data_IF_699797280037
#
_entry.id   IF_699797280037
#
_cell.length_a   1.000
_cell.length_b   1.000
_cell.length_c   1.000
_cell.angle_alpha   90.00
_cell.angle_beta   90.00
_cell.angle_gamma   90.00
#
_symmetry.space_group_name_H-M   'P 1'
#
loop_
_entity.id
_entity.type
_entity.pdbx_description
1 polymer ?
#
# COMPACT_ATOMS: atom_id res chain seq x y z
N UNK A 1 -20.85 22.80 10.78
CA UNK A 1 -21.60 21.40 10.11
C UNK A 1 -20.56 20.32 9.89
N UNK A 2 -20.59 18.90 10.29
CA UNK A 2 -19.75 18.13 9.18
C UNK A 2 -20.45 17.73 7.50
N UNK A 3 -20.05 18.12 6.81
CA UNK A 3 -20.85 17.65 5.30
C UNK A 3 -19.85 16.45 5.13
N UNK A 4 -21.37 15.13 5.19
CA UNK A 4 -20.79 13.92 4.73
C UNK A 4 -21.05 13.59 3.35
N UNK A 5 -20.22 13.40 2.80
CA UNK A 5 -20.34 13.16 0.84
C UNK A 5 -19.79 11.98 0.75
N UNK A 6 -20.90 11.17 -0.14
CA UNK A 6 -20.67 10.04 -0.78
C UNK A 6 -19.47 10.36 -1.99
N UNK A 7 -18.14 9.23 -1.85
CA UNK A 7 -17.67 9.11 -3.02
C UNK A 7 -18.37 8.56 -4.23
N UNK A 8 -18.83 8.74 -5.41
CA UNK A 8 -19.63 8.33 -6.72
C UNK A 8 -17.90 7.13 -7.55
N UNK A 9 -16.85 8.16 -7.80
CA UNK A 9 -16.47 8.03 -8.64
C UNK A 9 -14.61 8.34 -8.59
N UNK A 10 -14.01 7.75 -8.71
CA UNK A 10 -12.53 8.30 -8.85
C UNK A 10 -11.98 8.58 -10.13
N UNK A 11 -11.43 9.24 -10.87
CA UNK A 11 -10.58 9.54 -12.44
C UNK A 11 -9.49 8.83 -12.05
N UNK A 12 -9.63 8.12 -13.52
CA UNK A 12 -8.82 6.82 -13.47
C UNK A 12 -7.08 7.40 -14.22
N UNK A 13 -7.28 8.50 -14.44
CA UNK A 13 -5.96 8.97 -15.15
C UNK A 13 -5.41 9.78 -13.97
N UNK A 14 -5.51 10.34 -13.46
CA UNK A 14 -5.04 11.47 -12.40
C UNK A 14 -4.72 10.51 -11.33
N UNK A 15 -5.00 9.73 -10.80
CA UNK A 15 -4.68 8.85 -9.70
C UNK A 15 -3.62 7.58 -10.62
N UNK A 16 -3.91 6.94 -11.70
CA UNK A 16 -2.66 6.30 -11.94
C UNK A 16 -1.35 6.90 -12.28
N UNK A 17 -1.44 8.71 -12.69
CA UNK A 17 -0.40 8.89 -13.23
C UNK A 17 0.16 9.52 -11.97
N UNK A 18 -0.71 10.19 -10.69
CA UNK A 18 0.00 10.25 -9.48
C UNK A 18 0.73 9.24 -8.71
N UNK A 19 -0.03 8.17 -8.62
CA UNK A 19 0.10 7.12 -7.77
C UNK A 19 1.36 6.53 -8.48
N UNK A 20 1.43 5.75 -10.05
CA UNK A 20 2.64 5.62 -10.17
C UNK A 20 3.35 6.13 -10.04
N UNK A 21 3.55 7.44 -10.27
CA UNK A 21 4.61 8.35 -9.99
C UNK A 21 5.59 8.55 -8.52
N UNK A 22 4.41 8.43 -7.54
CA UNK A 22 4.97 8.24 -6.20
C UNK A 22 5.52 6.80 -6.00
N UNK A 23 5.12 5.56 -6.41
CA UNK A 23 5.38 4.60 -6.27
C UNK A 23 6.69 3.87 -7.24
N UNK A 24 6.90 4.73 -8.44
CA UNK A 24 8.72 5.01 -8.59
C UNK A 24 9.54 5.77 -8.00
N UNK A 25 9.09 6.82 -7.36
CA UNK A 25 10.22 7.22 -6.52
C UNK A 25 10.43 5.73 -5.13
N UNK A 26 9.35 5.81 -4.41
CA UNK A 26 9.31 4.72 -3.38
C UNK A 26 10.41 3.88 -3.82
N UNK A 27 10.32 2.69 -5.48
CA UNK A 27 11.23 1.99 -5.93
C UNK A 27 12.99 1.84 -5.81
N UNK A 28 12.51 3.60 -6.09
CA UNK A 28 14.16 3.50 -5.94
C UNK A 28 14.83 3.54 -4.64
N UNK A 29 13.88 4.20 -3.57
CA UNK A 29 14.53 4.11 -2.31
C UNK A 29 14.71 2.98 -1.77
N UNK A 30 13.64 2.47 -2.03
CA UNK A 30 13.64 0.50 -1.50
C UNK A 30 14.62 0.21 -2.35
N UNK A 31 14.79 0.21 -3.54
CA UNK A 31 15.94 -0.06 -4.27
C UNK A 31 17.06 -0.36 -3.81
N UNK A 32 17.75 1.15 -3.59
CA UNK A 32 18.65 1.50 -2.74
C UNK A 32 19.03 0.83 -1.30
N UNK A 33 18.15 1.07 -0.55
CA UNK A 33 18.11 -0.03 0.70
C UNK A 33 18.31 -1.51 1.00
N UNK A 34 17.35 -1.97 0.39
CA UNK A 34 17.81 -3.50 -0.51
C UNK A 34 18.84 -3.88 -0.76
N UNK A 35 19.61 -3.06 -1.72
CA UNK A 35 21.37 -3.14 -1.85
C UNK A 35 22.24 -3.21 -0.87
N UNK A 36 21.94 -1.65 0.00
CA UNK A 36 23.07 -2.04 1.40
C UNK A 36 22.59 -3.18 2.06
N UNK A 37 21.18 -3.56 2.31
CA UNK A 37 21.32 -4.57 3.35
C UNK A 37 21.79 -5.79 2.83
N UNK A 38 21.63 -6.49 1.69
CA UNK A 38 22.36 -7.48 0.90
C UNK A 38 23.45 -7.84 1.21
N UNK A 39 24.36 -6.14 0.71
CA UNK A 39 25.60 -6.62 0.78
C UNK A 39 26.08 -6.16 2.12
N UNK A 40 25.37 -5.76 3.15
CA UNK A 40 25.65 -5.92 4.50
C UNK A 40 25.78 -7.41 5.16
N UNK A 41 24.81 -8.05 4.94
CA UNK A 41 24.56 -9.87 5.23
C UNK A 41 25.77 -10.19 4.53
N UNK A 42 26.08 -10.15 3.23
CA UNK A 42 27.33 -10.86 2.44
C UNK A 42 28.79 -10.64 2.99
N UNK A 43 28.44 -9.09 3.37
CA UNK A 43 30.00 -8.83 3.49
C UNK A 43 30.55 -8.13 2.50
N UNK A 44 30.23 -8.18 1.22
CA UNK A 44 30.91 -7.61 0.14
C UNK A 44 29.96 -7.22 -0.84
N UNK A 45 30.20 -6.03 -1.41
CA UNK A 45 29.43 -5.49 -3.00
C UNK A 45 29.32 -6.75 -3.96
N UNK A 46 28.26 -7.35 -4.70
CA UNK A 46 28.22 -7.77 -5.80
C UNK A 46 27.10 -7.12 -7.08
N UNK A 47 27.92 -7.40 -8.23
CA UNK A 47 26.82 -6.49 -8.85
C UNK A 47 25.16 -7.19 -9.36
N UNK A 48 25.60 -8.21 -9.11
CA UNK A 48 24.25 -8.90 -8.74
C UNK A 48 23.12 -8.44 -8.07
N UNK A 49 23.40 -7.95 -7.16
CA UNK A 49 22.46 -6.70 -6.23
C UNK A 49 21.84 -5.69 -7.16
N UNK A 50 22.52 -5.15 -7.77
CA UNK A 50 22.44 -4.27 -8.84
C UNK A 50 20.98 -4.58 -9.70
N UNK A 51 21.46 -5.74 -10.57
CA UNK A 51 20.42 -6.58 -11.56
C UNK A 51 18.56 -6.28 -10.66
N UNK A 52 18.71 -6.55 -9.33
CA UNK A 52 17.70 -7.31 -8.52
C UNK A 52 17.01 -5.53 -8.40
N UNK A 53 18.23 -4.53 -7.86
CA UNK A 53 17.86 -2.75 -7.58
C UNK A 53 16.76 -2.85 -9.23
N UNK A 54 17.37 -2.81 -10.23
CA UNK A 54 16.99 -2.47 -11.38
C UNK A 54 15.45 -3.12 -11.82
N UNK A 55 15.64 -4.52 -11.31
CA UNK A 55 13.90 -5.17 -11.71
C UNK A 55 13.05 -5.12 -10.64
N UNK A 56 13.60 -4.03 -9.37
CA UNK A 56 12.45 -3.73 -8.43
C UNK A 56 11.84 -2.37 -9.08
N UNK A 57 13.01 -1.38 -9.49
CA UNK A 57 12.28 -0.23 -9.69
C UNK A 57 11.43 -0.42 -11.44
N UNK A 58 12.00 -1.11 -12.46
CA UNK A 58 11.29 -1.27 -13.44
C UNK A 58 10.20 -2.20 -13.46
N UNK A 59 10.57 -3.01 -12.97
CA UNK A 59 8.63 -3.99 -12.08
C UNK A 59 7.50 -3.05 -11.56
N UNK A 60 8.51 -2.59 -10.35
CA UNK A 60 7.30 -1.59 -9.69
C UNK A 60 6.80 -0.58 -10.93
N UNK A 61 7.58 0.21 -11.56
CA UNK A 61 6.80 0.92 -12.66
C UNK A 61 5.41 0.51 -13.71
N UNK A 62 6.12 -1.19 -14.16
CA UNK A 62 5.07 -1.67 -15.41
C UNK A 62 4.00 -2.12 -14.00
N UNK A 63 3.97 -2.28 -12.63
CA UNK A 63 2.70 -2.77 -11.78
C UNK A 63 1.99 -2.13 -11.22
N UNK A 64 2.64 -0.79 -10.90
CA UNK A 64 1.88 0.58 -10.45
C UNK A 64 1.33 1.07 -11.57
N UNK A 65 1.18 0.97 -12.55
CA UNK A 65 0.11 1.39 -13.82
C UNK A 65 -0.71 0.58 -13.71
N UNK A 66 -0.65 -0.91 -13.46
CA UNK A 66 -1.72 -1.66 -13.78
C UNK A 66 -2.62 -2.01 -12.08
N UNK A 67 -2.01 -1.84 -11.22
CA UNK A 67 -2.20 -1.56 -10.23
C UNK A 67 -3.16 -0.49 -9.90
N UNK A 68 -3.04 0.89 -10.00
CA UNK A 68 -3.32 1.99 -10.11
C UNK A 68 -4.80 2.19 -10.92
N UNK A 69 -4.04 1.96 -12.38
CA UNK A 69 -5.30 1.48 -13.07
C UNK A 69 -6.67 0.84 -12.67
N UNK A 70 -6.15 -0.33 -12.34
CA UNK A 70 -7.22 -1.84 -12.09
C UNK A 70 -8.06 -1.37 -11.23
N UNK A 71 -7.08 -1.11 -9.97
CA UNK A 71 -8.19 -0.90 -8.83
C UNK A 71 -8.98 0.84 -8.76
N UNK A 72 -8.50 1.71 -9.60
CA UNK A 72 -9.56 2.76 -9.96
C UNK A 72 -11.03 2.29 -10.60
N UNK A 73 -10.46 1.68 -11.39
CA UNK A 73 -11.73 1.00 -12.76
C UNK A 73 -12.52 0.30 -11.65
N UNK A 74 -11.78 -0.74 -10.89
CA UNK A 74 -13.34 -1.72 -10.19
C UNK A 74 -13.61 -0.77 -8.79
N UNK A 75 -12.97 0.27 -8.03
CA UNK A 75 -13.61 0.30 -7.48
C UNK A 75 -15.05 1.53 -7.95
N UNK A 76 -14.85 2.06 -8.94
CA UNK A 76 -16.07 2.79 -9.98
C UNK A 76 -16.99 1.74 -10.57
N UNK A 77 -16.47 0.47 -10.44
CA UNK A 77 -17.36 -0.66 -11.02
C UNK A 77 -18.35 -0.73 -9.49
N UNK A 78 -17.71 -1.44 -8.99
CA UNK A 78 -18.52 -1.82 -7.79
C UNK A 78 -19.09 -1.02 -6.80
N UNK A 79 -18.27 0.33 -6.62
CA UNK A 79 -19.02 1.70 -6.05
C UNK A 79 -20.98 2.18 -6.07
N UNK A 80 -20.84 1.77 -7.57
CA UNK A 80 -22.30 1.61 -8.27
C UNK A 80 -22.86 0.75 -7.46
N UNK A 81 -22.61 -0.30 -7.19
CA UNK A 81 -23.33 -1.64 -6.99
C UNK A 81 -23.44 -2.31 -5.43
N UNK A 82 -22.49 -1.39 -4.47
CA UNK A 82 -22.45 -1.70 -3.05
C UNK A 82 -22.83 -0.48 -2.39
N UNK A 83 -22.17 -0.35 -0.95
CA UNK A 83 -22.45 0.55 -0.09
C UNK A 83 -22.09 1.88 -0.59
N UNK A 84 -22.26 3.00 -0.43
CA UNK A 84 -21.29 4.37 -0.92
C UNK A 84 -20.64 4.71 0.30
N UNK A 85 -19.68 5.11 0.01
CA UNK A 85 -18.38 5.08 0.48
C UNK A 85 -18.22 7.07 1.09
N UNK A 86 -19.03 7.15 2.28
CA UNK A 86 -19.28 8.27 3.13
C UNK A 86 -17.94 8.87 3.55
N UNK A 87 -17.62 9.93 3.58
CA UNK A 87 -16.42 11.18 3.83
C UNK A 87 -16.96 12.49 4.71
N UNK A 88 -16.36 12.27 5.88
CA UNK A 88 -16.74 13.43 6.76
C UNK A 88 -15.97 14.55 5.94
N UNK A 89 -16.46 15.65 5.12
CA UNK A 89 -15.38 16.89 4.77
C UNK A 89 -15.99 17.86 5.83
N UNK A 90 -14.72 18.38 6.35
CA UNK A 90 -14.77 19.94 7.60
C UNK A 90 -14.35 20.80 6.31
N UNK A 91 -14.99 21.73 5.52
CA UNK A 91 -14.88 23.00 4.86
C UNK A 91 -14.25 22.99 3.99
N UNK A 92 -13.98 21.69 3.24
CA UNK A 92 -12.97 21.30 2.36
C UNK A 92 -11.78 21.68 2.19
N UNK A 93 -11.50 21.38 3.71
CA UNK A 93 -9.95 21.86 4.26
C UNK A 93 -9.69 20.62 4.83
N UNK A 94 -10.40 19.62 5.73
CA UNK A 94 -10.33 18.31 6.45
C UNK A 94 -11.26 17.38 6.03
N UNK A 95 -10.49 16.07 5.97
CA UNK A 95 -10.87 14.76 6.02
C UNK A 95 -11.16 14.17 7.30
N UNK A 96 -12.54 14.36 8.09
CA UNK A 96 -12.36 13.67 9.66
C UNK A 96 -13.09 12.48 10.00
N UNK A 97 -13.32 11.71 9.01
CA UNK A 97 -14.11 10.77 9.06
C UNK A 97 -14.51 10.06 7.76
N UNK A 98 -14.56 8.21 7.91
CA UNK A 98 -14.80 7.33 6.42
C UNK A 98 -15.80 6.56 6.91
N UNK A 99 -16.32 5.97 6.04
CA UNK A 99 -17.29 4.68 6.37
C UNK A 99 -16.41 3.89 6.49
N UNK A 100 -16.41 3.11 7.24
CA UNK A 100 -15.78 2.03 8.09
C UNK A 100 -15.96 0.81 7.11
N UNK A 101 -17.14 0.83 7.14
CA UNK A 101 -18.05 -0.83 6.70
C UNK A 101 -17.82 -0.62 5.44
N UNK A 102 -18.02 0.37 5.02
CA UNK A 102 -18.14 0.66 2.81
C UNK A 102 -16.93 0.36 2.69
N UNK A 103 -15.77 0.74 3.34
CA UNK A 103 -14.46 1.50 2.63
C UNK A 103 -14.01 -0.35 2.74
N UNK A 104 -14.30 -0.82 3.90
CA UNK A 104 -13.67 -2.48 4.06
C UNK A 104 -13.81 -2.96 3.01
N UNK A 105 -15.54 -3.38 3.14
CA UNK A 105 -16.01 -4.39 1.83
C UNK A 105 -15.68 -3.68 0.50
N UNK A 106 -15.34 -3.08 -0.31
CA UNK A 106 -15.26 -3.00 -1.54
C UNK A 106 -13.84 -2.33 -1.18
N UNK A 107 -12.97 -2.11 -0.81
CA UNK A 107 -11.40 -2.60 -0.81
C UNK A 107 -11.21 -4.34 -0.85
N UNK A 108 -11.77 -4.94 0.41
CA UNK A 108 -11.73 -6.47 0.24
C UNK A 108 -12.36 -6.87 -1.04
N UNK A 109 -13.51 -6.83 -1.76
CA UNK A 109 -13.64 -7.50 -2.95
C UNK A 109 -13.11 -7.02 -3.83
N UNK A 110 -12.27 -5.63 -4.09
CA UNK A 110 -11.54 -5.23 -5.11
C UNK A 110 -10.47 -6.30 -5.01
N UNK A 111 -10.02 -6.64 -3.56
CA UNK A 111 -8.21 -7.79 -3.40
C UNK A 111 -9.14 -8.97 -3.64
N UNK A 112 -9.74 -9.12 -3.58
CA UNK A 112 -10.38 -10.57 -4.17
C UNK A 112 -10.41 -10.86 -5.69
N UNK A 113 -11.39 -9.77 -5.94
CA UNK A 113 -11.06 -10.04 -7.30
C UNK A 113 -9.79 -9.62 -8.05
N UNK A 114 -8.82 -8.90 -7.76
CA UNK A 114 -7.23 -9.16 -8.24
C UNK A 114 -6.85 -10.08 -7.56
N UNK A 115 -6.46 -10.93 -6.59
CA UNK A 115 -6.22 -12.12 -6.43
C UNK A 115 -6.68 -13.20 -7.36
N UNK A 116 -8.23 -13.14 -7.30
CA UNK A 116 -8.55 -14.33 -8.20
C UNK A 116 -7.57 -14.24 -9.83
N UNK A 117 -7.20 -13.07 -10.15
CA UNK A 117 -6.87 -12.84 -11.58
C UNK A 117 -5.11 -13.14 -11.39
N UNK A 118 -4.56 -12.76 -10.74
CA UNK A 118 -3.38 -12.49 -9.98
C UNK A 118 -3.03 -13.92 -9.79
N UNK A 119 -3.27 -14.59 -9.11
CA UNK A 119 -2.93 -15.80 -8.43
C UNK A 119 -2.81 -17.24 -9.52
N UNK A 120 -3.52 -17.09 -10.71
CA UNK A 120 -3.13 -18.61 -11.40
C UNK A 120 -2.13 -17.36 -12.39
N UNK A 121 -1.64 -16.48 -12.47
CA UNK A 121 -0.52 -15.66 -13.15
C UNK A 121 0.42 -16.30 -12.31
N UNK A 122 0.76 -15.86 -10.96
CA UNK A 122 1.50 -15.98 -9.92
C UNK A 122 2.37 -17.68 -10.03
N UNK A 123 1.12 -18.47 -10.18
CA UNK A 123 1.20 -19.47 -9.67
C UNK A 123 1.89 -20.26 -11.01
N UNK A 124 1.67 -20.29 -12.32
CA UNK A 124 1.76 -20.67 -13.28
C UNK A 124 3.62 -20.02 -13.19
N UNK A 125 4.06 -18.73 -13.03
CA UNK A 125 5.19 -18.12 -13.69
C UNK A 125 6.00 -18.86 -12.00
N UNK A 126 5.77 -19.24 -11.16
CA UNK A 126 6.20 -19.77 -10.02
C UNK A 126 6.70 -21.64 -10.52
N UNK A 127 5.74 -22.02 -11.32
CA UNK A 127 5.63 -23.23 -11.96
C UNK A 127 7.04 -23.29 -12.74
N UNK A 128 6.77 -22.56 -13.30
CA UNK A 128 7.99 -22.44 -14.72
C UNK A 128 9.15 -22.13 -13.93
N UNK A 129 9.43 -21.18 -12.75
CA UNK A 129 10.72 -21.12 -12.36
C UNK A 129 11.30 -21.94 -11.24
N UNK A 130 10.56 -23.30 -10.99
CA UNK A 130 10.55 -24.40 -10.56
C UNK A 130 11.35 -25.53 -11.09
N UNK A 131 10.71 -25.27 -12.44
CA UNK A 131 11.22 -26.67 -13.39
C UNK A 131 12.14 -25.66 -14.00
N UNK A 132 12.50 -24.50 -14.02
CA UNK A 132 14.28 -23.87 -14.91
C UNK A 132 15.09 -24.27 -13.09
N UNK A 133 14.78 -24.28 -12.01
CA UNK A 133 15.46 -24.41 -11.09
C UNK A 133 16.98 -24.90 -10.96
N UNK A 134 16.76 -26.34 -11.60
CA UNK A 134 18.09 -26.82 -11.69
C UNK A 134 19.21 -26.88 -12.64
N UNK A 135 18.91 -25.43 -13.78
CA UNK A 135 19.55 -25.01 -14.36
C UNK A 135 19.85 -23.33 -13.63
N UNK A 136 18.73 -23.11 -13.40
CA UNK A 136 19.68 -22.04 -12.32
C UNK A 136 20.54 -21.62 -11.04
N UNK A 137 20.37 -23.10 -10.61
CA UNK A 137 21.94 -23.71 -9.66
C UNK A 137 23.01 -23.88 -10.12
N UNK A 138 22.62 -24.75 -12.05
CA UNK A 138 23.98 -24.59 -12.27
C UNK A 138 25.01 -23.42 -12.99
N UNK A 139 23.82 -22.07 -13.45
CA UNK A 139 24.61 -21.11 -13.43
C UNK A 139 25.51 -20.36 -12.62
N UNK A 140 25.13 -20.68 -11.28
CA UNK A 140 25.67 -20.45 -9.76
C UNK A 140 24.69 -18.82 -8.99
N UNK A 141 23.45 -18.74 -10.33
CA UNK A 141 23.17 -17.50 -9.44
C UNK A 141 22.29 -18.16 -8.33
N UNK A 142 22.82 -18.41 -7.25
CA UNK A 142 22.39 -19.17 -6.08
C UNK A 142 21.23 -18.38 -5.17
N UNK A 143 21.59 -16.92 -5.26
CA UNK A 143 20.42 -15.71 -4.24
C UNK A 143 19.16 -15.97 -5.37
N UNK A 144 19.41 -16.11 -6.51
CA UNK A 144 17.88 -15.87 -7.03
C UNK A 144 17.08 -17.64 -6.78
N UNK A 145 17.59 -18.52 -6.48
CA UNK A 145 17.09 -19.92 -5.93
C UNK A 145 16.92 -19.42 -4.50
N UNK A 146 17.52 -19.13 -3.48
CA UNK A 146 17.44 -18.68 -2.49
C UNK A 146 15.37 -17.68 -2.34
N UNK A 147 16.00 -17.00 -2.89
CA UNK A 147 14.64 -15.97 -3.42
C UNK A 147 13.10 -16.45 -3.77
N UNK A 148 13.06 -17.68 -4.83
CA UNK A 148 12.27 -18.04 -5.14
C UNK A 148 11.36 -19.32 -4.85
N UNK A 149 11.97 -19.93 -4.07
CA UNK A 149 11.64 -21.52 -3.12
C UNK A 149 10.91 -21.01 -2.11
N UNK A 150 10.99 -19.84 -1.58
CA UNK A 150 10.19 -19.75 -0.36
C UNK A 150 8.98 -19.16 -0.83
N UNK A 151 9.10 -18.43 -1.76
CA UNK A 151 7.92 -17.69 -2.15
C UNK A 151 7.03 -18.25 -2.96
N UNK A 152 7.84 -19.63 -3.83
CA UNK A 152 6.60 -20.94 -4.25
C UNK A 152 6.00 -21.56 -3.20
N UNK A 153 6.70 -21.43 -2.14
CA UNK A 153 5.64 -22.39 -1.04
C UNK A 153 4.62 -21.48 -0.02
N UNK A 154 5.20 -20.54 -0.40
CA UNK A 154 3.73 -19.22 0.41
C UNK A 154 2.40 -19.01 -0.29
N UNK A 155 2.47 -19.28 -1.85
CA UNK A 155 1.55 -18.87 -2.64
C UNK A 155 1.06 -20.22 -3.43
N UNK A 156 -0.39 -20.40 -1.89
CA UNK A 156 -1.40 -21.64 -2.24
C UNK A 156 -2.33 -20.86 -3.02
N UNK A 157 -3.64 -21.78 -2.98
CA UNK A 157 -4.85 -21.29 -3.69
C UNK A 157 -5.48 -20.48 -2.05
N UNK A 158 -4.69 -20.56 -0.74
CA UNK A 158 -5.94 -19.98 0.26
C UNK A 158 -5.20 -18.39 0.43
N UNK A 159 -4.46 -18.28 -0.69
CA UNK A 159 -3.88 -16.54 -1.01
C UNK A 159 -5.35 -16.01 -1.37
N UNK A 160 -5.74 -16.38 -2.40
CA UNK A 160 -7.15 -15.42 -2.63
C UNK A 160 -7.86 -15.53 -0.95
N UNK A 161 -8.63 -16.33 -0.06
CA UNK A 161 -9.12 -15.70 1.00
C UNK A 161 -8.08 -14.85 1.65
N UNK A 162 -6.90 -15.73 1.99
CA UNK A 162 -6.24 -14.61 2.88
C UNK A 162 -5.99 -13.18 2.42
N UNK A 163 -6.07 -12.86 0.83
CA UNK A 163 -6.13 -11.33 0.21
C UNK A 163 -7.51 -10.43 0.65
N UNK A 164 -8.52 -11.55 0.83
CA UNK A 164 -9.48 -11.05 1.31
C UNK A 164 -9.87 -10.96 2.71
N UNK A 165 -9.63 -11.67 3.88
CA UNK A 165 -10.03 -11.70 4.67
C UNK A 165 -8.98 -10.44 5.56
N UNK A 166 -7.96 -10.66 5.11
CA UNK A 166 -6.65 -9.38 5.52
C UNK A 166 -7.25 -8.06 5.03
N UNK A 167 -7.20 -7.94 3.97
CA UNK A 167 -7.88 -6.96 3.10
C UNK A 167 -9.11 -6.07 3.92
N UNK A 168 -10.26 -6.93 4.25
CA UNK A 168 -11.16 -6.93 4.93
C UNK A 168 -11.10 -6.04 6.69
N UNK A 169 -10.50 -6.94 7.01
CA UNK A 169 -9.74 -6.46 8.72
C UNK A 169 -9.18 -5.61 8.61
N UNK A 170 -7.73 -5.33 8.35
CA UNK A 170 -6.82 -4.48 8.10
C UNK A 170 -7.49 -2.74 7.14
N UNK A 171 -8.16 -3.04 6.77
CA UNK A 171 -8.39 -1.40 5.70
C UNK A 171 -9.60 -1.18 7.31
N UNK A 172 -10.40 -2.81 7.33
CA UNK A 172 -11.07 -1.49 8.45
C UNK A 172 -10.61 -1.18 9.93
N UNK A 173 -9.84 -1.92 10.30
CA UNK A 173 -8.66 -1.59 11.19
C UNK A 173 -7.99 0.07 11.32
N UNK A 174 -7.60 0.11 10.35
CA UNK A 174 -6.89 1.39 9.33
C UNK A 174 -7.83 2.60 9.23
N UNK A 175 -9.16 2.19 8.74
CA UNK A 175 -10.27 3.28 8.79
C UNK A 175 -10.73 3.49 10.07
N UNK A 176 -10.99 2.78 11.52
CA UNK A 176 -11.47 3.33 12.79
C UNK A 176 -10.53 4.08 13.24
N UNK A 177 -9.26 3.43 12.97
CA UNK A 177 -8.03 4.14 13.91
C UNK A 177 -7.76 5.99 13.38
N UNK A 178 -7.98 5.85 11.62
CA UNK A 178 -8.23 7.07 10.83
C UNK A 178 -9.32 8.22 11.78
N UNK A 179 -10.57 7.75 11.81
CA UNK A 179 -11.42 8.22 12.62
C UNK A 179 -11.64 8.81 13.57
N UNK A 180 -10.55 7.43 14.69
CA UNK A 180 -10.29 8.12 15.73
C UNK A 180 -9.19 9.15 16.19
N UNK A 181 -8.52 9.23 15.14
CA UNK A 181 -7.52 10.07 15.35
C UNK A 181 -7.58 11.70 14.84
N UNK A 182 -7.98 11.42 13.11
CA UNK A 182 -8.22 12.55 12.49
C UNK A 182 -8.82 13.63 13.54
N UNK A 183 -10.39 13.45 14.13
CA UNK A 183 -10.25 14.41 14.72
C UNK A 183 -9.71 15.52 15.72
N UNK A 184 -8.81 14.44 16.52
CA UNK A 184 -8.26 14.81 17.48
C UNK A 184 -6.65 15.71 17.09
N UNK A 185 -6.53 15.69 15.63
CA UNK A 185 -5.38 16.50 15.54
C UNK A 185 -5.69 17.46 14.57
N UNK A 186 -7.27 17.92 13.98
CA UNK A 186 -7.89 18.38 13.02
C UNK A 186 -7.94 18.05 11.76
N UNK A 187 -8.06 17.29 11.70
CA UNK A 187 -8.32 16.25 10.38
C UNK A 187 -6.69 16.25 9.51
N UNK A 188 -6.97 14.75 8.56
CA UNK A 188 -5.86 14.95 7.61
C UNK A 188 -6.24 16.57 6.72
N UNK A 189 -5.56 17.32 6.99
CA UNK A 189 -5.83 18.56 6.31
C UNK A 189 -5.15 18.69 4.58
N UNK A 190 -6.52 19.00 3.87
CA UNK A 190 -6.31 18.65 2.16
C UNK A 190 -6.63 19.93 2.09
N UNK A 191 -6.22 20.64 0.80
CA UNK A 191 -6.95 21.50 0.42
C UNK A 191 -7.78 21.01 -1.26
N UNK A 192 -9.07 21.18 -1.09
CA UNK A 192 -9.89 20.81 -1.89
C UNK A 192 -10.41 21.86 -2.78
N UNK A 193 -10.66 21.72 -4.51
CA UNK A 193 -10.77 22.70 -4.94
C UNK A 193 -12.00 21.49 -5.55
N UNK A 194 -13.28 22.54 -6.16
CA UNK A 194 -14.52 21.88 -6.50
C UNK A 194 -14.32 22.56 -8.60
N UNK A 195 -14.37 21.32 -9.22
CA UNK A 195 -13.69 21.93 -10.85
C UNK A 195 -15.05 21.12 -11.19
N UNK A 196 -15.80 21.79 -11.73
CA UNK A 196 -17.11 20.91 -12.76
C UNK A 196 -18.11 20.30 -11.47
N UNK A 197 -18.04 19.06 -11.78
CA UNK A 197 -18.35 17.49 -11.03
C UNK A 197 -17.69 17.04 -10.39
N UNK A 198 -16.50 17.24 -10.14
CA UNK A 198 -15.06 16.64 -9.91
C UNK A 198 -14.49 17.48 -8.51
N UNK A 199 -14.52 16.84 -7.80
CA UNK A 199 -13.40 17.69 -6.66
C UNK A 199 -12.09 17.19 -6.67
N UNK A 200 -11.26 18.32 -7.31
CA UNK A 200 -9.68 18.09 -7.09
C UNK A 200 -9.27 17.74 -5.61
N UNK A 201 -7.90 16.85 -4.85
CA UNK A 201 -7.53 17.13 -4.07
C UNK A 201 -6.07 18.00 -4.56
N UNK A 202 -6.05 19.08 -4.09
CA UNK A 202 -4.24 19.62 -4.44
C UNK A 202 -3.39 19.86 -4.06
N UNK A 203 -3.80 19.73 -2.48
CA UNK A 203 -2.73 19.61 -1.41
C UNK A 203 -2.91 18.97 -0.25
N UNK A 204 -2.07 18.31 0.27
CA UNK A 204 -1.90 17.08 1.66
C UNK A 204 -0.87 17.93 2.35
N UNK A 205 -0.90 18.15 3.39
CA UNK A 205 -0.62 18.55 4.47
C UNK A 205 0.65 17.16 5.31
N UNK A 206 1.84 17.65 4.73
CA UNK A 206 2.34 16.48 5.20
C UNK A 206 2.64 15.95 6.37
N UNK A 207 2.99 17.12 7.48
CA UNK A 207 2.65 16.65 8.80
C UNK A 207 1.17 15.81 9.11
N UNK A 208 0.51 16.19 8.83
CA UNK A 208 -0.73 15.18 9.31
C UNK A 208 -1.00 13.64 8.49
N UNK A 209 -0.67 14.31 7.55
CA UNK A 209 -0.74 13.02 6.51
C UNK A 209 0.64 11.76 7.87
N UNK A 210 2.04 12.21 7.46
CA UNK A 210 2.77 11.28 8.77
C UNK A 210 2.00 11.13 10.03
N UNK A 211 1.68 12.24 10.84
CA UNK A 211 0.95 11.54 11.59
C UNK A 211 0.14 10.53 11.77
N UNK A 212 -1.27 10.70 10.89
CA UNK A 212 -1.95 9.65 10.63
C UNK A 212 -1.73 8.31 10.49
N UNK A 213 -0.90 8.41 9.27
CA UNK A 213 -0.26 7.18 8.82
C UNK A 213 1.19 6.23 9.71
N UNK A 214 1.52 7.20 10.60
CA UNK A 214 2.63 6.98 11.69
C UNK A 214 1.65 5.99 12.56
N UNK A 215 0.78 6.64 13.26
CA UNK A 215 -0.06 5.75 14.07
C UNK A 215 -0.73 4.67 13.59
N UNK A 216 -1.39 4.42 12.31
CA UNK A 216 -1.93 3.76 11.76
C UNK A 216 -0.78 2.48 11.77
N UNK A 217 0.28 2.58 11.06
CA UNK A 217 1.09 2.01 11.42
C UNK A 217 1.72 1.34 12.49
N UNK A 218 1.52 1.89 13.52
CA UNK A 218 2.39 1.17 14.57
C UNK A 218 0.79 0.48 15.46
N UNK A 219 0.12 1.00 15.26
CA UNK A 219 -0.86 -0.14 15.70
C UNK A 219 -0.92 -1.84 14.38
N UNK A 220 -0.41 -1.89 13.09
CA UNK A 220 -0.26 -2.41 12.36
C UNK A 220 0.65 -3.42 12.48
N UNK A 221 2.39 -2.32 13.60
CA UNK A 221 3.29 -3.34 13.72
C UNK A 221 3.19 -3.73 14.93
N UNK A 222 2.38 -3.38 15.85
CA UNK A 222 1.49 -4.13 17.11
C UNK A 222 0.82 -5.25 17.00
N UNK A 223 0.03 -5.18 16.13
CA UNK A 223 -0.36 -6.78 15.22
C UNK A 223 0.44 -7.67 15.14
N UNK A 224 1.20 -7.33 14.23
CA UNK A 224 2.46 -8.51 12.97
C UNK A 224 2.98 -8.83 14.21
N UNK A 225 3.73 -7.66 15.35
CA UNK A 225 4.58 -8.57 16.29
C UNK A 225 3.82 -9.28 17.20
N UNK A 226 2.66 -9.44 17.26
CA UNK A 226 1.99 -10.13 18.07
C UNK A 226 1.59 -11.40 17.66
N UNK A 227 1.47 -11.53 16.22
CA UNK A 227 1.00 -12.34 15.35
C UNK A 227 2.52 -13.30 15.33
N UNK A 228 3.53 -12.94 15.08
CA UNK A 228 4.91 -13.42 15.00
C UNK A 228 5.58 -13.60 16.21
N UNK A 229 4.98 -13.23 17.58
CA UNK A 229 5.54 -13.52 18.68
C UNK A 229 4.93 -15.19 18.90
N UNK A 230 3.26 -15.31 18.64
CA UNK A 230 2.68 -16.59 18.71
C UNK A 230 2.76 -17.74 17.53
N UNK A 231 3.75 -17.39 16.46
CA UNK A 231 4.11 -18.47 16.06
C UNK A 231 6.16 -18.49 16.33
N UNK A 232 6.84 -17.85 16.82
CA UNK A 232 8.02 -18.24 17.06
C UNK A 232 7.85 -18.86 18.92
N UNK A 233 8.36 -19.44 18.66
CA UNK A 233 8.64 -20.50 19.87
C UNK A 233 9.67 -19.56 20.85
N UNK A 234 10.05 -18.70 20.99
CA UNK A 234 11.27 -18.17 21.85
C UNK A 234 10.84 -16.86 22.51
N UNK A 235 10.54 -16.74 23.70
CA UNK A 235 10.02 -15.33 24.56
C UNK A 235 10.83 -14.08 24.29
N UNK A 236 11.85 -14.22 24.07
CA UNK A 236 12.55 -13.45 24.87
C UNK A 236 12.96 -12.01 23.45
N UNK A 237 13.38 -12.96 22.07
CA UNK A 237 13.35 -12.49 20.97
C UNK A 237 12.29 -11.93 20.48
N UNK A 238 10.94 -12.76 20.92
CA UNK A 238 9.88 -12.26 20.71
C UNK A 238 9.17 -10.86 21.20
N UNK A 239 9.61 -10.58 22.35
CA UNK A 239 9.54 -9.17 22.90
C UNK A 239 10.35 -8.00 22.41
N UNK A 240 11.53 -8.48 22.40
CA UNK A 240 12.14 -7.23 21.02
C UNK A 240 11.98 -7.65 19.85
N UNK A 241 11.19 -8.30 19.21
CA UNK A 241 10.98 -8.07 17.79
C UNK A 241 9.23 -7.09 17.59
N UNK A 242 8.62 -7.92 18.86
CA UNK A 242 7.35 -6.64 18.85
C UNK A 242 7.71 -4.94 19.54
N UNK A 243 8.81 -4.68 19.98
CA UNK A 243 8.90 -3.35 20.24
C UNK A 243 9.82 -2.86 18.58
N UNK A 244 10.38 -3.27 18.05
CA UNK A 244 11.10 -2.96 16.85
C UNK A 244 10.00 -3.24 15.74
N UNK A 245 9.05 -4.06 15.54
CA UNK A 245 7.93 -3.75 14.45
C UNK A 245 6.92 -2.22 15.41
N UNK A 246 6.73 -2.37 16.10
CA UNK A 246 5.91 -1.36 16.67
C UNK A 246 5.93 0.19 16.77
N UNK A 247 7.60 0.42 17.25
CA UNK A 247 8.33 1.45 16.65
C UNK A 247 8.97 1.68 15.94
N UNK A 248 9.15 0.90 14.92
CA UNK A 248 10.00 1.25 13.64
C UNK A 248 8.72 1.17 12.65
N UNK A 249 7.54 0.66 12.54
CA UNK A 249 6.11 1.05 12.47
C UNK A 249 5.31 2.37 12.49
N UNK A 250 5.47 2.60 13.30
CA UNK A 250 5.41 4.24 13.81
C UNK A 250 6.20 4.62 13.22
N UNK A 251 7.66 5.03 13.13
CA UNK A 251 8.52 6.13 12.41
C UNK A 251 8.69 5.70 11.00
N UNK A 252 8.70 4.41 10.83
CA UNK A 252 8.52 4.58 9.17
C UNK A 252 7.11 4.31 8.62
N UNK A 253 6.31 4.62 9.36
CA UNK A 253 4.76 4.78 9.07
C UNK A 253 4.66 6.61 8.79
N UNK A 254 4.94 7.45 9.62
CA UNK A 254 5.66 8.44 9.49
C UNK A 254 6.10 9.25 8.48
N UNK A 255 7.54 8.53 8.17
CA UNK A 255 8.04 8.83 7.17
C UNK A 255 7.47 8.96 6.10
N UNK A 256 7.33 7.77 5.78
CA UNK A 256 6.17 7.11 4.83
C UNK A 256 5.03 8.25 4.26
N UNK A 257 3.98 8.49 4.93
CA UNK A 257 3.31 9.17 4.43
C UNK A 257 3.47 10.67 4.75
N UNK A 258 4.35 11.09 5.48
CA UNK A 258 5.02 12.53 5.09
C UNK A 258 5.71 12.76 3.98
N UNK A 259 6.40 12.04 3.68
CA UNK A 259 6.84 12.04 2.33
C UNK A 259 6.22 11.25 0.80
N UNK A 260 4.83 10.49 1.17
CA UNK A 260 4.28 10.66 0.01
C UNK A 260 2.97 11.74 -0.08
N UNK A 261 3.03 12.42 1.43
CA UNK A 261 1.74 13.48 1.15
C UNK A 261 3.14 14.82 0.23
N UNK A 262 4.09 15.17 0.57
CA UNK A 262 5.27 16.13 -0.23
C UNK A 262 5.31 15.02 -1.48
N UNK A 263 5.54 14.19 -1.61
CA UNK A 263 5.86 13.85 -3.37
C UNK A 263 4.15 13.98 -3.92
N UNK A 264 3.38 14.07 -2.93
CA UNK A 264 2.13 14.04 -4.13
C UNK A 264 1.79 15.46 -4.59
N UNK A 265 2.24 16.41 -3.16
CA UNK A 265 1.63 18.06 -3.99
C UNK A 265 3.04 18.47 -4.58
N UNK A 266 4.37 17.66 -4.79
CA UNK A 266 4.94 18.19 -6.06
C UNK A 266 4.59 17.46 -7.19
N UNK A 267 3.60 16.35 -7.21
CA UNK A 267 3.35 15.78 -8.63
C UNK A 267 2.09 16.39 -8.99
N UNK A 268 1.14 16.79 -8.00
CA UNK A 268 -0.28 17.57 -8.18
C UNK A 268 -0.19 18.87 -8.95
N UNK A 269 1.03 19.53 -8.63
CA UNK A 269 1.13 20.89 -9.19
C UNK A 269 2.00 20.78 -10.67
N UNK A 270 2.55 19.21 -10.70
CA UNK A 270 3.15 19.55 -12.37
C UNK A 270 2.25 18.42 -13.44
N UNK A 271 1.45 17.49 -12.61
CA UNK A 271 0.30 17.27 -12.96
C UNK A 271 -1.18 17.18 -12.81
N UNK A 272 -2.17 16.49 -13.37
CA UNK A 272 -3.55 17.10 -13.18
C UNK A 272 -3.41 16.30 -11.93
N UNK A 273 -4.28 16.83 -10.69
CA UNK A 273 -4.11 16.46 -9.49
C UNK A 273 -5.56 15.41 -9.31
N UNK A 274 -5.56 14.56 -8.06
CA UNK A 274 -6.15 12.94 -7.83
C UNK A 274 -7.57 13.94 -8.06
N UNK A 275 -8.79 13.68 -8.56
CA UNK A 275 -10.03 14.03 -8.93
C UNK A 275 -10.94 12.80 -8.60
N UNK A 276 -11.96 13.44 -7.46
CA UNK A 276 -12.97 12.43 -6.90
C UNK A 276 -14.51 13.29 -7.52
N UNK A 277 -15.73 12.32 -7.62
CA UNK A 277 -16.96 12.63 -7.67
C UNK A 277 -17.33 12.62 -6.13
N UNK A 278 -17.98 13.74 -5.51
CA UNK A 278 -18.85 13.49 -4.63
C UNK A 278 -20.23 13.76 -4.66
N UNK A 279 -21.17 13.22 -3.86
CA UNK A 279 -22.10 13.74 -4.04
C UNK A 279 -22.51 13.84 -2.35
N UNK A 280 -23.49 14.73 -2.22
CA UNK A 280 -24.43 15.01 -1.05
C UNK A 280 -24.96 13.89 -0.79
#
# INVERSE_FOLDING_TARGET
MKDLKSVKSIDLSSLTIIGTSISFIWSIVFSIIIIAILSLIIGRFDISFTIIGIGIIFGTLILSISKYFGVSFLYNFFIKRMRDVEIGIDNMESITNISILSLSLIVAVISLVVSIIIYPIIFLMLSFVTILYSLIQAISLQGFSWLVYPISLAFDPTFILYSFVISLVFTGIGAFIFNKISPKIGGLKVLLSKKDNMTSIDYINPKNAGIISGVICLVFGLIYGLIFSVISVSLPANLILIVLLTIGGLIGGFIYGAISAYLYNFFSKKFSPVKIELKD
#
